data_IF_400638069929
#
_entry.id   IF_400638069929
#
_cell.length_a   1.000
_cell.length_b   1.000
_cell.length_c   1.000
_cell.angle_alpha   90.00
_cell.angle_beta   90.00
_cell.angle_gamma   90.00
#
_symmetry.space_group_name_H-M   'P 1'
#
loop_
_entity.id
_entity.type
_entity.pdbx_description
1 polymer ?
#
# COMPACT_ATOMS: atom_id res chain seq x y z
N UNK A 1 19.06 3.53 -23.57
CA UNK A 1 19.92 4.86 -22.85
C UNK A 1 19.58 4.66 -21.35
N UNK A 2 20.86 4.79 -20.91
CA UNK A 2 20.65 5.03 -19.15
C UNK A 2 19.73 5.18 -17.94
N UNK A 3 19.11 4.21 -17.86
CA UNK A 3 18.37 4.20 -16.34
C UNK A 3 19.91 4.35 -15.18
N UNK A 4 20.16 5.50 -15.42
CA UNK A 4 21.55 5.85 -14.36
C UNK A 4 21.18 7.16 -13.38
N UNK A 5 20.54 6.89 -11.56
CA UNK A 5 20.75 7.24 -10.74
C UNK A 5 18.97 8.28 -10.54
N UNK A 6 18.06 7.14 -9.68
CA UNK A 6 16.91 7.06 -8.74
C UNK A 6 17.66 6.51 -7.91
N UNK A 7 18.61 7.59 -7.39
CA UNK A 7 18.72 6.93 -5.51
C UNK A 7 17.77 5.79 -4.99
N UNK A 8 17.52 4.72 -4.49
CA UNK A 8 16.61 4.49 -3.75
C UNK A 8 15.70 5.35 -2.35
N UNK A 9 14.87 4.91 -2.49
CA UNK A 9 13.94 5.89 -1.27
C UNK A 9 14.00 5.10 -0.20
N UNK A 10 15.20 6.15 0.31
CA UNK A 10 15.44 5.12 1.96
C UNK A 10 14.92 5.86 3.04
N UNK A 11 13.70 5.73 3.86
CA UNK A 11 13.72 6.21 5.17
C UNK A 11 13.57 5.19 6.08
N UNK A 12 13.83 5.88 7.61
CA UNK A 12 13.86 5.09 9.14
C UNK A 12 15.29 3.74 8.55
N UNK A 13 15.68 4.21 7.65
CA UNK A 13 17.05 2.72 7.49
C UNK A 13 16.27 2.08 6.76
N UNK A 14 15.38 1.70 6.26
CA UNK A 14 15.09 0.80 4.94
C UNK A 14 14.96 1.55 3.73
N UNK A 15 14.84 0.43 2.79
CA UNK A 15 14.58 1.15 1.02
C UNK A 15 13.34 0.86 1.06
N UNK A 16 12.12 1.87 0.95
CA UNK A 16 10.93 1.63 0.18
C UNK A 16 11.13 1.30 -0.88
N UNK A 17 10.36 0.69 -1.77
CA UNK A 17 9.45 0.68 -2.81
C UNK A 17 8.55 0.41 -3.40
N UNK A 18 7.73 1.04 -4.19
CA UNK A 18 6.18 0.99 -4.36
C UNK A 18 5.74 0.57 -5.37
N UNK A 19 5.13 -0.44 -5.56
CA UNK A 19 4.65 -1.66 -6.41
C UNK A 19 3.59 -0.79 -7.59
N UNK A 20 3.76 -1.28 -8.36
CA UNK A 20 2.61 -0.13 -9.84
C UNK A 20 1.11 -0.77 -9.21
N UNK A 21 0.33 -1.54 -8.36
CA UNK A 21 -0.17 -1.81 -7.98
C UNK A 21 -0.99 -0.56 -6.70
N UNK A 22 0.37 -0.70 -5.85
CA UNK A 22 -0.63 0.82 -4.89
C UNK A 22 0.28 1.96 -5.58
N UNK A 23 0.51 2.29 -6.58
CA UNK A 23 1.05 3.38 -7.39
C UNK A 23 -0.21 3.87 -7.88
N UNK A 24 -0.96 2.95 -8.34
CA UNK A 24 -2.11 3.07 -9.28
C UNK A 24 -3.28 3.96 -8.24
N UNK A 25 -3.20 3.03 -7.17
CA UNK A 25 -4.44 3.92 -6.14
C UNK A 25 -4.04 4.97 -5.36
N UNK A 26 -2.90 5.33 -5.23
CA UNK A 26 -2.21 5.98 -4.97
C UNK A 26 -2.75 7.31 -5.49
N UNK A 27 -2.45 7.39 -7.04
CA UNK A 27 -2.41 8.31 -8.10
C UNK A 27 -3.64 8.32 -8.65
N UNK A 28 -4.51 7.54 -8.67
CA UNK A 28 -6.56 7.83 -8.73
C UNK A 28 -6.79 8.11 -7.73
N UNK A 29 -6.02 8.54 -6.45
CA UNK A 29 -6.94 9.35 -5.16
C UNK A 29 -5.91 10.64 -5.22
N UNK A 30 -4.91 10.86 -5.35
CA UNK A 30 -4.11 12.22 -5.86
C UNK A 30 -4.85 12.54 -6.54
N UNK A 31 -5.52 11.87 -7.84
CA UNK A 31 -6.55 12.83 -8.75
C UNK A 31 -7.86 13.17 -8.39
N UNK A 32 -8.53 12.28 -7.29
CA UNK A 32 -9.34 12.46 -6.77
C UNK A 32 -9.38 13.69 -5.71
N UNK A 33 -8.54 13.86 -5.01
CA UNK A 33 -7.91 15.17 -4.27
C UNK A 33 -7.76 16.53 -4.78
N UNK A 34 -7.05 16.42 -6.05
CA UNK A 34 -6.79 17.48 -6.77
C UNK A 34 -8.02 18.00 -7.94
N UNK A 35 -8.80 17.31 -8.04
CA UNK A 35 -10.70 17.63 -8.45
C UNK A 35 -11.02 17.94 -7.63
N UNK A 36 -10.98 17.81 -6.26
CA UNK A 36 -11.88 18.50 -5.21
C UNK A 36 -11.04 19.74 -4.24
N UNK A 37 -9.88 19.72 -4.86
CA UNK A 37 -9.15 20.99 -4.20
C UNK A 37 -9.42 21.83 -5.34
N UNK A 38 -9.60 21.69 -6.57
CA UNK A 38 -9.74 22.65 -7.64
C UNK A 38 -11.30 23.31 -7.19
N UNK A 39 -11.87 22.54 -6.99
CA UNK A 39 -13.64 22.25 -6.26
C UNK A 39 -13.61 23.74 -5.62
N UNK A 40 -13.00 23.10 -4.10
CA UNK A 40 -12.78 24.37 -2.54
C UNK A 40 -11.77 24.17 -1.86
N UNK A 41 -10.74 25.05 -2.90
CA UNK A 41 -9.47 25.50 -2.64
C UNK A 41 -9.29 25.19 -0.47
N UNK A 42 -10.56 25.66 -0.02
CA UNK A 42 -10.05 25.92 1.73
C UNK A 42 -10.92 24.74 2.43
N UNK A 43 -12.02 24.11 1.35
CA UNK A 43 -12.42 23.47 2.40
C UNK A 43 -12.12 21.39 1.75
N UNK A 44 -11.21 21.52 0.99
CA UNK A 44 -10.76 19.98 0.33
C UNK A 44 -10.38 19.43 1.37
N UNK A 45 -9.31 19.94 2.27
CA UNK A 45 -8.50 19.38 3.49
C UNK A 45 -9.55 19.04 4.41
N UNK A 46 -10.45 18.99 4.51
CA UNK A 46 -11.88 17.96 5.47
C UNK A 46 -12.20 17.25 4.66
N UNK A 47 -12.17 16.76 3.41
CA UNK A 47 -13.02 15.93 2.94
C UNK A 47 -11.83 14.30 2.82
N UNK A 48 -12.78 13.35 2.38
CA UNK A 48 -12.59 12.05 2.90
C UNK A 48 -11.19 11.82 2.55
N UNK A 49 -11.31 12.21 0.59
CA UNK A 49 -10.14 11.49 0.05
C UNK A 49 -8.87 12.72 0.49
N UNK A 50 -8.86 13.60 0.80
CA UNK A 50 -7.70 14.08 1.41
C UNK A 50 -7.12 14.16 2.90
N UNK A 51 -7.89 13.19 3.52
CA UNK A 51 -7.51 12.65 5.05
C UNK A 51 -7.21 10.86 4.84
N UNK A 52 -8.19 10.59 3.81
CA UNK A 52 -7.33 8.79 3.16
C UNK A 52 -6.09 8.87 2.61
N UNK A 53 -5.37 9.72 1.47
CA UNK A 53 -4.58 10.16 0.97
C UNK A 53 -3.24 10.85 1.90
N UNK A 54 -3.62 11.45 3.43
CA UNK A 54 -2.68 11.93 4.08
C UNK A 54 -2.08 11.23 4.79
N UNK A 55 -3.02 9.97 5.34
CA UNK A 55 -2.93 8.56 6.20
C UNK A 55 -2.32 7.71 5.30
N UNK A 56 -2.54 7.31 4.15
CA UNK A 56 -1.77 6.42 3.26
C UNK A 56 -0.08 6.76 3.35
N UNK A 57 0.04 8.34 3.14
CA UNK A 57 1.50 9.00 2.67
C UNK A 57 1.97 8.54 4.42
N UNK A 58 1.40 9.09 5.16
CA UNK A 58 2.15 9.02 6.80
C UNK A 58 2.15 7.24 6.85
N UNK A 59 1.83 6.35 6.32
CA UNK A 59 1.79 4.92 6.81
C UNK A 59 3.05 4.39 5.88
N UNK A 60 3.09 5.11 4.61
CA UNK A 60 3.80 4.31 3.49
C UNK A 60 5.37 4.77 3.94
N UNK A 61 5.42 5.90 4.15
CA UNK A 61 6.66 6.78 4.30
C UNK A 61 6.92 7.61 5.60
N UNK A 62 6.47 6.89 7.07
CA UNK A 62 6.90 7.09 7.83
C UNK A 62 6.92 5.95 9.19
N UNK A 63 5.43 5.68 9.20
CA UNK A 63 5.14 4.86 10.13
C UNK A 63 5.79 3.35 9.92
N UNK A 64 5.40 3.01 8.60
CA UNK A 64 5.80 1.57 8.43
C UNK A 64 7.42 1.23 8.07
N UNK A 65 7.92 2.17 7.88
CA UNK A 65 9.58 2.15 7.86
C UNK A 65 10.25 2.50 8.94
N UNK A 66 9.55 2.90 9.89
CA UNK A 66 10.24 3.03 11.52
C UNK A 66 10.34 1.64 11.86
N UNK A 67 9.56 0.87 12.17
CA UNK A 67 9.52 -0.66 11.93
C UNK A 67 8.25 -1.45 11.71
N UNK A 68 8.73 -2.23 10.84
CA UNK A 68 8.04 -2.72 10.15
C UNK A 68 7.60 -3.92 10.27
N UNK A 69 8.84 -4.74 11.37
CA UNK A 69 8.44 -5.95 11.95
C UNK A 69 6.74 -5.89 13.05
N UNK A 70 6.57 -5.19 13.55
CA UNK A 70 5.70 -4.81 14.46
C UNK A 70 4.46 -6.11 14.44
N UNK A 71 4.24 -6.51 15.61
CA UNK A 71 3.39 -7.70 15.64
C UNK A 71 1.71 -7.28 15.07
N UNK A 72 1.11 -5.79 15.51
CA UNK A 72 0.30 -5.09 15.05
C UNK A 72 0.16 -5.57 13.26
N UNK A 73 1.08 -5.11 12.55
CA UNK A 73 1.11 -5.90 11.21
C UNK A 73 0.82 -7.17 10.80
N UNK A 74 0.17 -8.11 11.57
CA UNK A 74 0.43 -9.73 11.33
C UNK A 74 -0.80 -9.70 11.08
N UNK A 75 -1.28 -10.74 10.18
CA UNK A 75 -2.59 -11.05 9.76
C UNK A 75 -2.75 -12.31 10.19
N UNK A 76 -1.79 -12.97 10.29
CA UNK A 76 -2.08 -14.68 10.82
C UNK A 76 -2.53 -15.15 9.84
N UNK A 77 -3.71 -15.67 9.35
CA UNK A 77 -3.88 -16.91 8.35
C UNK A 77 -5.31 -16.33 7.53
N UNK A 78 -5.47 -15.08 7.84
CA UNK A 78 -6.70 -14.00 7.06
C UNK A 78 -6.64 -14.78 5.75
N UNK A 79 -5.79 -13.95 5.55
CA UNK A 79 -4.85 -13.95 3.70
C UNK A 79 -4.98 -15.43 3.15
N UNK A 80 -5.18 -16.59 4.25
CA UNK A 80 -4.40 -18.18 3.83
C UNK A 80 -3.09 -17.80 4.16
N UNK A 81 -2.81 -19.85 4.89
CA UNK A 81 -1.65 -20.03 5.37
C UNK A 81 -0.42 -20.14 4.62
N UNK A 82 -0.61 -19.84 3.79
CA UNK A 82 0.43 -19.40 2.20
C UNK A 82 0.62 -17.91 2.16
N UNK A 83 0.21 -16.80 2.90
CA UNK A 83 0.21 -15.65 2.35
C UNK A 83 0.37 -14.89 3.60
N UNK A 84 0.85 -15.45 4.99
CA UNK A 84 1.75 -15.17 6.25
C UNK A 84 2.67 -14.31 6.35
N UNK A 85 3.66 -14.11 5.26
CA UNK A 85 4.61 -13.52 4.71
C UNK A 85 4.24 -11.89 4.15
N UNK A 86 3.01 -12.14 4.41
CA UNK A 86 1.82 -10.50 4.01
C UNK A 86 1.61 -9.78 5.27
N UNK A 87 1.86 -8.23 5.40
CA UNK A 87 1.85 -7.80 6.34
C UNK A 87 0.79 -6.86 6.20
N UNK A 88 0.24 -5.93 7.05
CA UNK A 88 -0.85 -5.44 6.89
C UNK A 88 -1.24 -4.19 8.01
N UNK A 89 -0.73 -3.14 7.74
CA UNK A 89 -1.69 -1.65 8.57
C UNK A 89 -3.08 -1.22 8.08
N UNK A 90 -3.11 -0.95 9.60
CA UNK A 90 -4.40 -1.00 10.06
C UNK A 90 -4.80 1.07 9.79
N UNK A 91 -6.18 1.11 9.27
CA UNK A 91 -6.17 2.95 9.35
C UNK A 91 -7.90 3.04 9.31
N UNK A 92 -8.51 4.30 9.47
CA UNK A 92 -9.68 4.20 9.85
C UNK A 92 -10.87 3.31 10.03
N UNK A 93 -10.44 1.95 10.95
CA UNK A 93 -11.08 0.78 11.19
C UNK A 93 -11.39 0.14 9.51
N UNK A 94 -11.62 0.93 8.27
CA UNK A 94 -12.25 -0.01 7.19
C UNK A 94 -10.72 -0.29 6.16
N UNK A 95 -10.20 0.46 6.45
CA UNK A 95 -8.68 0.82 5.16
C UNK A 95 -7.45 -0.40 5.93
N UNK A 96 -7.04 -0.47 4.81
CA UNK A 96 -5.74 -1.89 4.73
C UNK A 96 -5.03 -1.12 3.94
N UNK A 97 -3.32 -1.15 4.50
CA UNK A 97 -2.09 -1.22 3.32
C UNK A 97 -1.57 -2.54 3.72
N UNK A 98 -1.30 -3.43 2.32
CA UNK A 98 -0.71 -4.59 2.31
C UNK A 98 0.77 -4.41 1.70
N UNK A 99 1.62 -4.80 2.59
CA UNK A 99 3.30 -5.15 2.20
C UNK A 99 4.16 -6.24 2.81
N UNK A 100 5.29 -5.84 1.92
CA UNK A 100 5.83 -7.06 2.24
C UNK A 100 7.21 -6.42 2.24
N UNK A 101 8.27 -7.22 3.35
CA UNK A 101 9.79 -6.55 4.38
C UNK A 101 10.54 -7.97 4.13
N UNK A 102 11.61 -7.55 3.96
CA UNK A 102 13.09 -8.45 3.70
C UNK A 102 14.07 -7.67 5.19
N UNK A 103 13.80 -8.37 6.12
CA UNK A 103 14.83 -8.35 7.00
C UNK A 103 16.22 -7.63 6.56
N UNK A 104 17.16 -9.19 6.33
CA UNK A 104 18.36 -8.81 6.18
C UNK A 104 19.22 -8.12 5.04
N UNK A 105 18.07 -7.21 3.93
CA UNK A 105 18.21 -6.45 3.11
C UNK A 105 17.75 -4.58 3.26
N UNK A 106 17.18 -4.77 4.47
CA UNK A 106 16.38 -3.93 4.66
C UNK A 106 15.32 -3.24 3.98
N UNK A 107 14.37 -4.06 2.76
CA UNK A 107 13.82 -3.86 1.97
C UNK A 107 12.27 -3.74 2.11
N UNK A 108 11.63 -2.83 1.71
CA UNK A 108 9.81 -2.44 2.23
C UNK A 108 9.34 -2.40 0.59
N UNK A 109 8.37 -3.47 0.40
CA UNK A 109 7.43 -3.35 -0.49
C UNK A 109 5.78 -2.83 -0.52
N UNK A 110 5.38 -1.65 -0.39
CA UNK A 110 4.24 -1.21 -0.42
C UNK A 110 3.14 -1.89 -1.83
N UNK A 111 2.68 -3.08 -1.59
CA UNK A 111 2.03 -3.92 -2.87
C UNK A 111 0.77 -3.21 -2.92
N UNK A 112 -0.44 -2.73 -2.16
CA UNK A 112 -1.80 -3.00 -2.62
C UNK A 112 -2.32 -1.95 -1.14
N UNK A 113 -3.57 -0.97 -1.43
CA UNK A 113 -4.13 -0.61 -0.72
C UNK A 113 -5.49 -0.40 -1.12
N UNK A 114 -6.55 -0.88 -0.18
CA UNK A 114 -8.07 -1.05 -0.61
C UNK A 114 -8.70 0.91 -0.38
N UNK A 115 -9.63 0.87 -1.94
CA UNK A 115 -10.33 2.13 -1.63
C UNK A 115 -11.92 2.12 -1.25
N UNK A 116 -12.59 3.40 -1.36
CA UNK A 116 -14.11 2.79 -1.23
C UNK A 116 -14.92 2.99 -2.37
N UNK A 117 -14.40 1.79 -3.02
CA UNK A 117 -15.18 1.06 -4.30
C UNK A 117 -15.02 -0.42 -3.57
N UNK A 118 -14.18 -0.70 -2.86
CA UNK A 118 -14.65 -1.88 -1.88
C UNK A 118 -15.73 -1.47 -0.81
N UNK A 119 -16.09 -1.23 -0.81
CA UNK A 119 -17.43 -0.78 0.16
C UNK A 119 -18.90 -0.90 -0.62
N UNK A 120 -18.80 -1.09 -1.91
CA UNK A 120 -20.25 -1.36 -2.46
C UNK A 120 -20.63 -2.41 -2.10
N UNK A 121 -20.08 -3.70 -2.15
CA UNK A 121 -20.85 -4.64 -1.35
C UNK A 121 -20.67 -5.78 0.29
N UNK A 122 -21.12 -4.71 0.84
CA UNK A 122 -21.30 -4.78 2.27
C UNK A 122 -20.09 -4.27 3.31
N UNK A 123 -20.50 -3.59 4.76
CA UNK A 123 -19.84 -3.05 5.41
C UNK A 123 -19.18 -4.38 6.37
N UNK A 124 -17.95 -4.52 5.44
CA UNK A 124 -16.90 -5.75 6.18
C UNK A 124 -16.00 -5.08 5.50
N UNK A 125 -14.86 -5.07 6.72
CA UNK A 125 -13.34 -5.32 6.99
C UNK A 125 -13.18 -6.95 6.11
N UNK A 126 -14.02 -7.93 6.18
CA UNK A 126 -13.87 -8.81 4.79
C UNK A 126 -13.37 -8.61 3.54
N UNK A 127 -13.92 -7.37 3.09
CA UNK A 127 -13.82 -7.22 1.74
C UNK A 127 -12.39 -6.90 1.13
N UNK A 128 -11.56 -5.77 1.66
CA UNK A 128 -10.18 -6.00 1.50
C UNK A 128 -9.30 -7.32 1.73
N UNK A 129 -9.61 -8.13 2.69
CA UNK A 129 -9.29 -9.57 2.48
C UNK A 129 -9.21 -10.20 1.64
N UNK A 130 -10.80 -10.24 1.02
CA UNK A 130 -10.98 -11.15 -0.01
C UNK A 130 -11.25 -10.51 -1.45
N UNK A 131 -11.32 -9.54 -1.83
CA UNK A 131 -10.20 -8.46 -2.74
C UNK A 131 -8.40 -8.93 -2.77
N UNK A 132 -8.13 -8.84 -2.30
CA UNK A 132 -6.38 -8.87 -1.91
C UNK A 132 -6.20 -10.36 -2.09
N UNK A 133 -6.66 -11.18 -1.19
CA UNK A 133 -6.38 -12.88 -1.48
C UNK A 133 -6.92 -12.95 -2.99
N UNK A 134 -8.09 -13.06 -3.52
CA UNK A 134 -8.38 -13.03 -4.83
C UNK A 134 -6.93 -12.70 -5.70
N UNK A 135 -6.36 -11.27 -5.38
CA UNK A 135 -5.29 -10.65 -6.54
C UNK A 135 -4.35 -11.67 -5.72
N UNK A 136 -3.98 -12.42 -5.04
CA UNK A 136 -3.07 -13.07 -4.73
C UNK A 136 -2.84 -14.30 -5.64
N UNK A 137 -4.36 -14.94 -5.28
CA UNK A 137 -4.77 -16.52 -6.23
C UNK A 137 -4.63 -16.16 -7.42
N UNK A 138 -4.32 -15.09 -8.23
CA UNK A 138 -4.53 -14.32 -9.78
C UNK A 138 -2.96 -14.11 -10.02
N UNK A 139 -2.45 -13.69 -8.98
CA UNK A 139 -0.65 -13.97 -9.03
C UNK A 139 -0.59 -12.54 -9.43
N UNK A 140 -1.05 -11.57 -8.98
CA UNK A 140 -1.19 -9.89 -9.31
C UNK A 140 -1.78 -9.43 -7.94
N UNK A 141 -0.70 -9.06 -6.75
CA UNK A 141 0.80 -9.14 -6.73
C UNK A 141 1.51 -10.32 -6.87
N UNK A 142 2.47 -10.94 -7.03
CA UNK A 142 3.07 -11.84 -7.06
C UNK A 142 3.79 -11.89 -6.01
N UNK A 143 3.23 -13.38 -5.37
CA UNK A 143 3.87 -14.11 -4.20
C UNK A 143 5.14 -14.47 -3.97
N UNK A 144 5.93 -14.75 -5.14
CA UNK A 144 7.61 -14.68 -5.04
C UNK A 144 8.03 -13.15 -4.35
N UNK A 145 9.21 -14.01 -3.61
CA UNK A 145 10.00 -11.97 -2.91
C UNK A 145 10.25 -11.51 -4.29
N UNK A 146 11.48 -12.24 -5.27
CA UNK A 146 11.63 -11.55 -6.21
C UNK A 146 11.61 -10.77 -7.38
N UNK A 147 9.89 -11.44 -7.73
CA UNK A 147 9.20 -11.71 -8.94
C UNK A 147 8.71 -9.84 -8.65
N UNK A 148 8.37 -9.97 -6.95
CA UNK A 148 7.62 -8.66 -6.13
C UNK A 148 8.33 -7.19 -7.10
N UNK A 149 10.12 -7.66 -5.83
CA UNK A 149 10.95 -6.80 -6.00
C UNK A 149 10.95 -6.37 -7.51
N UNK A 150 11.39 -6.88 -8.20
CA UNK A 150 11.89 -6.99 -10.12
C UNK A 150 10.30 -5.83 -10.28
N UNK A 151 9.20 -6.27 -9.72
CA UNK A 151 7.78 -5.22 -10.43
C UNK A 151 7.70 -3.95 -9.61
N UNK A 152 8.48 -3.79 -8.40
CA UNK A 152 7.95 -2.61 -7.74
C UNK A 152 9.48 -1.73 -8.11
N UNK A 153 10.56 -2.19 -8.93
CA UNK A 153 11.80 -1.23 -8.75
C UNK A 153 11.71 -1.08 -10.63
N UNK A 154 10.78 -1.52 -11.62
CA UNK A 154 10.23 -1.42 -13.21
C UNK A 154 9.53 -0.35 -12.99
N UNK A 155 9.28 0.41 -12.26
CA UNK A 155 7.63 1.59 -12.18
C UNK A 155 8.22 2.49 -13.81
N UNK A 156 7.19 2.36 -13.93
CA UNK A 156 7.00 2.95 -15.19
C UNK A 156 7.71 4.41 -15.21
#
# INVERSE_FOLDING_TARGET
MSDASRKPLVIHGWTVFAHPLFLAKLDALSTQVHAQMQKDPTGYMKRNAYKRLAAIKRLAFDVIPQDPTKSEYRQGATLGEGHKHWFRAKFFQQYRLFFRYHTPSRIIVLAWVNDESSKRAYESHDDAYKVFQKMLDNGHPPDDWDQLLREAVQQP
#
